data_IF_287342678754
#
_entry.id   IF_287342678754
#
_cell.length_a   1.000
_cell.length_b   1.000
_cell.length_c   1.000
_cell.angle_alpha   90.00
_cell.angle_beta   90.00
_cell.angle_gamma   90.00
#
_symmetry.space_group_name_H-M   'P 1'
#
loop_
_entity.id
_entity.type
_entity.pdbx_description
1 polymer ?
#
# COMPACT_ATOMS: atom_id res chain seq x y z
N UNK A 1 -6.40 11.96 2.11
CA UNK A 1 -6.11 10.73 2.45
C UNK A 1 -6.54 10.40 3.41
N UNK A 2 -6.72 10.09 4.39
CA UNK A 2 -6.15 9.07 5.92
C UNK A 2 -6.00 7.54 5.40
N UNK A 3 -5.16 6.98 5.79
CA UNK A 3 -4.85 5.93 5.46
C UNK A 3 -5.08 4.36 6.85
N UNK A 4 -6.21 3.98 6.50
CA UNK A 4 -6.67 3.40 7.70
C UNK A 4 -5.76 1.46 7.33
N UNK A 5 -5.16 1.04 8.84
CA UNK A 5 -3.98 0.06 8.52
C UNK A 5 -4.40 -0.37 10.11
N UNK A 6 -4.16 -1.93 10.25
CA UNK A 6 -3.69 -2.76 11.14
C UNK A 6 -2.61 -3.60 10.80
N UNK A 7 -1.63 -3.38 11.45
CA UNK A 7 -0.90 -3.78 10.86
C UNK A 7 -0.30 -5.48 11.26
N UNK A 8 -1.37 -5.78 12.09
CA UNK A 8 -1.51 -7.64 11.59
C UNK A 8 0.25 -8.31 12.80
N UNK A 9 0.39 -9.12 11.58
CA UNK A 9 1.45 -10.25 11.67
C UNK A 9 3.20 -8.87 11.68
N UNK A 10 2.61 -7.66 11.59
CA UNK A 10 3.79 -6.74 11.51
C UNK A 10 3.88 -5.75 12.19
N UNK A 11 3.77 -6.30 13.66
CA UNK A 11 3.77 -5.17 14.90
C UNK A 11 5.25 -5.50 15.25
N UNK A 12 5.85 -4.02 15.40
CA UNK A 12 6.92 -4.25 16.26
C UNK A 12 6.53 -3.38 17.49
N UNK A 13 5.53 -2.90 18.05
CA UNK A 13 6.01 -2.47 19.84
C UNK A 13 5.51 -3.59 20.52
N UNK A 14 6.06 -3.48 21.56
CA UNK A 14 6.27 -4.19 22.65
C UNK A 14 5.16 -4.15 23.23
N UNK A 15 4.52 -5.08 24.27
CA UNK A 15 2.66 -5.13 24.78
C UNK A 15 1.89 -5.42 23.87
N UNK A 16 2.07 -5.16 22.66
CA UNK A 16 1.31 -5.95 21.39
C UNK A 16 0.85 -7.44 20.67
N UNK A 17 0.01 -8.15 20.58
CA UNK A 17 -0.17 -9.41 19.87
C UNK A 17 0.47 -9.23 18.41
N UNK A 18 0.73 -10.26 17.95
CA UNK A 18 0.83 -10.51 16.45
C UNK A 18 -0.46 -11.22 16.66
N UNK A 19 -1.35 -10.89 15.79
CA UNK A 19 -2.55 -11.42 15.04
C UNK A 19 -2.65 -11.37 13.79
N UNK A 20 -3.37 -12.33 13.06
CA UNK A 20 -3.73 -12.50 11.99
C UNK A 20 -4.98 -13.64 11.12
N UNK A 21 -4.74 -14.15 10.36
CA UNK A 21 -6.23 -14.84 10.28
C UNK A 21 -5.43 -16.10 10.30
N UNK A 22 -4.30 -16.71 10.44
CA UNK A 22 -3.96 -18.39 10.52
C UNK A 22 -2.63 -17.64 11.47
N UNK A 23 -1.84 -19.06 11.95
CA UNK A 23 -0.53 -19.38 13.09
C UNK A 23 0.52 -18.81 11.77
N UNK A 24 1.11 -17.62 11.57
CA UNK A 24 2.74 -17.79 10.71
C UNK A 24 3.56 -17.71 11.67
N UNK A 25 4.73 -18.11 11.58
CA UNK A 25 5.66 -17.73 11.66
C UNK A 25 6.68 -16.09 11.04
N UNK A 26 6.45 -16.10 12.08
CA UNK A 26 7.23 -14.35 11.45
C UNK A 26 8.81 -14.47 11.88
N UNK A 27 9.58 -13.80 10.50
CA UNK A 27 11.22 -14.30 10.74
C UNK A 27 11.82 -13.09 11.64
N UNK A 28 11.20 -11.69 11.99
CA UNK A 28 11.56 -11.11 12.47
C UNK A 28 11.38 -11.61 14.36
N UNK A 29 10.32 -12.42 14.77
CA UNK A 29 10.21 -12.52 16.31
C UNK A 29 9.91 -13.91 16.28
N UNK A 30 10.37 -14.28 17.38
CA UNK A 30 10.24 -15.76 18.15
C UNK A 30 8.56 -16.22 18.31
N UNK A 31 7.67 -14.74 18.76
CA UNK A 31 6.35 -15.40 18.90
C UNK A 31 5.36 -15.42 17.54
N UNK A 32 5.22 -17.36 17.75
CA UNK A 32 4.17 -16.91 16.35
C UNK A 32 3.11 -15.95 16.63
N UNK A 33 2.29 -15.88 15.11
CA UNK A 33 0.85 -15.23 14.85
C UNK A 33 0.02 -15.90 15.85
N UNK A 34 -0.62 -15.17 16.32
CA UNK A 34 -1.99 -15.59 16.97
C UNK A 34 -3.48 -15.54 15.87
N UNK A 35 -4.01 -16.67 15.61
CA UNK A 35 -5.50 -16.62 15.09
C UNK A 35 -6.40 -16.12 15.61
N UNK A 36 -6.78 -14.65 14.79
CA UNK A 36 -7.98 -14.53 15.40
C UNK A 36 -9.30 -15.36 15.41
N UNK A 37 -9.89 -15.65 16.15
CA UNK A 37 -11.36 -16.31 16.10
C UNK A 37 -12.73 -14.69 15.67
N UNK A 38 -13.34 -16.07 14.89
CA UNK A 38 -14.45 -14.82 14.21
C UNK A 38 -14.99 -13.92 14.78
N UNK A 39 -15.28 -14.16 15.78
CA UNK A 39 -15.35 -12.93 16.90
C UNK A 39 -14.75 -11.34 16.96
N UNK A 40 -13.55 -11.83 17.04
CA UNK A 40 -12.20 -10.64 16.97
C UNK A 40 -12.40 -10.01 15.50
N UNK A 41 -12.26 -10.56 14.70
CA UNK A 41 -12.21 -10.13 13.47
C UNK A 41 -13.40 -9.66 12.99
N UNK A 42 -15.06 -9.61 13.49
CA UNK A 42 -15.92 -8.87 13.71
C UNK A 42 -15.76 -7.46 14.25
N UNK A 43 -14.56 -7.73 15.28
CA UNK A 43 -14.40 -6.40 16.20
C UNK A 43 -13.14 -5.26 15.51
N UNK A 44 -12.44 -6.05 14.78
CA UNK A 44 -11.41 -5.63 14.07
C UNK A 44 -12.67 -4.72 12.57
N UNK A 45 -13.21 -5.67 12.06
CA UNK A 45 -14.13 -5.44 10.90
C UNK A 45 -14.57 -3.01 11.72
N UNK A 46 -15.59 -3.70 12.63
CA UNK A 46 -16.00 -2.06 13.32
C UNK A 46 -15.03 -1.57 13.78
N UNK A 47 -13.83 -1.98 14.07
CA UNK A 47 -12.54 -0.52 14.11
C UNK A 47 -12.37 -0.29 12.53
N UNK A 48 -12.15 -0.84 11.88
CA UNK A 48 -12.24 -0.42 10.36
C UNK A 48 -13.05 0.99 10.20
N UNK A 49 -14.21 0.41 10.40
CA UNK A 49 -15.61 1.27 10.08
C UNK A 49 -15.17 2.61 10.76
N UNK A 50 -14.90 2.49 12.41
CA UNK A 50 -14.88 3.45 12.99
C UNK A 50 -14.30 4.27 13.01
N UNK A 51 -12.70 4.03 12.65
CA UNK A 51 -11.54 4.66 12.04
C UNK A 51 -12.15 5.91 10.75
N UNK A 52 -12.92 4.64 9.98
CA UNK A 52 -13.23 5.75 8.32
C UNK A 52 -14.12 6.89 8.66
N UNK A 53 -15.03 6.28 9.69
CA UNK A 53 -16.28 7.13 9.58
C UNK A 53 -15.47 9.06 11.08
N UNK A 54 -14.48 8.49 11.61
CA UNK A 54 -13.50 9.38 12.29
C UNK A 54 -12.88 10.36 11.56
N UNK A 55 -12.24 9.79 10.48
CA UNK A 55 -11.62 10.34 9.54
C UNK A 55 -12.19 11.33 8.83
N UNK A 56 -13.90 10.41 7.98
CA UNK A 56 -14.38 11.63 7.72
C UNK A 56 -15.06 13.17 8.62
N UNK A 57 -15.43 12.80 9.49
CA UNK A 57 -15.39 13.76 10.48
C UNK A 57 -14.73 14.65 11.29
N UNK A 58 -13.54 14.39 11.01
CA UNK A 58 -12.23 14.66 11.09
C UNK A 58 -11.85 16.16 9.78
N UNK A 59 -12.76 15.82 9.01
CA UNK A 59 -12.50 16.64 7.32
C UNK A 59 -11.38 16.02 6.88
N UNK A 60 -11.03 14.77 6.51
CA UNK A 60 -10.33 14.04 5.41
C UNK A 60 -11.43 14.19 4.12
N UNK A 61 -10.44 14.08 3.27
CA UNK A 61 -11.45 14.44 1.84
C UNK A 61 -12.05 12.86 1.36
N UNK A 62 -11.25 11.84 1.48
CA UNK A 62 -11.35 10.27 1.37
C UNK A 62 -10.26 9.68 1.99
N UNK A 63 -10.73 8.27 2.52
CA UNK A 63 -10.05 7.25 3.40
C UNK A 63 -9.43 6.10 2.25
N UNK A 64 -7.92 5.23 2.64
CA UNK A 64 -7.76 4.82 2.00
C UNK A 64 -7.31 3.51 2.98
N UNK A 65 -8.14 2.01 2.47
CA UNK A 65 -7.90 1.14 3.53
C UNK A 65 -6.40 0.70 2.94
N UNK A 66 -5.93 -0.10 3.58
CA UNK A 66 -4.30 -0.43 3.32
C UNK A 66 -4.47 -2.23 3.27
N UNK A 67 -4.35 -2.77 2.32
CA UNK A 67 -4.79 -4.09 1.64
C UNK A 67 -3.29 -4.89 0.93
N UNK A 68 -2.47 -4.34 1.64
CA UNK A 68 -0.77 -4.65 0.79
C UNK A 68 -0.07 -4.98 2.61
N UNK A 69 1.34 -5.48 1.58
CA UNK A 69 2.42 -5.32 2.62
C UNK A 69 2.22 -6.54 3.89
N UNK A 70 1.78 -7.23 3.68
CA UNK A 70 1.48 -8.02 4.59
C UNK A 70 0.86 -7.62 5.99
N UNK A 71 0.06 -6.58 5.97
CA UNK A 71 -0.60 -6.08 6.98
C UNK A 71 -1.67 -7.12 7.21
N UNK A 72 -2.72 -6.64 8.04
CA UNK A 72 -3.68 -7.31 8.23
C UNK A 72 -4.81 -8.05 7.03
N UNK A 73 -5.43 -6.93 6.59
CA UNK A 73 -6.11 -7.13 5.29
C UNK A 73 -5.20 -7.76 4.05
N UNK A 74 -4.05 -7.79 3.87
CA UNK A 74 -2.75 -8.21 2.86
C UNK A 74 -3.27 -9.93 3.44
N UNK A 75 -3.19 -10.21 4.94
CA UNK A 75 -2.67 -11.23 5.29
C UNK A 75 -4.36 -11.87 4.89
N UNK A 76 -5.17 -11.53 5.05
CA UNK A 76 -6.46 -12.36 4.69
C UNK A 76 -6.53 -12.90 3.39
N UNK A 77 -5.90 -11.77 2.63
CA UNK A 77 -6.16 -11.94 1.01
C UNK A 77 -5.04 -13.11 0.58
N UNK A 78 -3.80 -13.43 1.38
CA UNK A 78 -3.14 -13.82 0.94
C UNK A 78 -3.01 -15.42 1.59
N UNK A 79 -3.40 -16.62 0.26
CA UNK A 79 -2.99 -17.58 0.73
C UNK A 79 -1.68 -18.34 1.81
N UNK A 80 -0.36 -17.54 1.22
CA UNK A 80 0.19 -17.75 2.13
C UNK A 80 0.17 -17.46 3.78
N UNK A 81 -0.78 -16.83 4.32
CA UNK A 81 -0.88 -15.91 5.57
C UNK A 81 -2.06 -16.97 5.98
N UNK A 82 -3.62 -16.76 5.31
CA UNK A 82 -4.64 -17.35 5.44
C UNK A 82 -5.19 -18.53 5.22
N UNK A 83 -5.01 -19.61 5.82
CA UNK A 83 -5.35 -21.11 5.95
C UNK A 83 -6.52 -21.57 6.33
N UNK A 84 -7.69 -20.35 6.98
CA UNK A 84 -8.78 -20.60 7.61
C UNK A 84 -9.99 -21.40 6.74
N UNK A 85 -10.47 -22.50 6.86
CA UNK A 85 -11.64 -22.82 6.26
C UNK A 85 -12.86 -22.39 6.84
N UNK A 86 -13.11 -21.88 7.58
CA UNK A 86 -14.45 -20.89 7.85
C UNK A 86 -15.02 -19.64 6.10
N UNK A 87 -15.60 -18.95 6.72
CA UNK A 87 -16.05 -17.68 5.52
C UNK A 87 -15.30 -17.11 5.07
N UNK A 88 -14.25 -16.58 6.06
CA UNK A 88 -12.92 -15.88 5.88
C UNK A 88 -11.61 -16.47 5.22
N UNK A 89 -11.93 -17.63 4.63
CA UNK A 89 -10.58 -18.55 4.31
C UNK A 89 -10.93 -18.80 3.15
N UNK A 90 -10.01 -20.33 2.55
CA UNK A 90 -10.24 -21.40 1.26
C UNK A 90 -10.01 -20.63 0.12
N UNK A 91 -10.83 -19.60 0.01
CA UNK A 91 -11.21 -19.01 -1.85
C UNK A 91 -10.87 -18.20 -1.47
N UNK A 92 -10.45 -17.14 -3.18
CA UNK A 92 -10.62 -15.87 -2.97
C UNK A 92 -11.66 -14.92 -2.80
N UNK A 93 -12.74 -15.53 -2.98
CA UNK A 93 -13.42 -15.11 -1.96
C UNK A 93 -13.97 -14.58 -0.88
N UNK A 94 -13.72 -15.57 -0.27
CA UNK A 94 -13.94 -15.80 1.23
C UNK A 94 -13.15 -15.06 1.72
N UNK A 95 -11.75 -15.12 0.99
CA UNK A 95 -10.57 -14.34 1.77
C UNK A 95 -10.87 -12.93 1.42
N UNK A 96 -11.37 -12.51 0.50
CA UNK A 96 -11.85 -10.78 0.06
C UNK A 96 -12.80 -10.40 1.21
N UNK A 97 -13.95 -11.10 1.46
CA UNK A 97 -15.24 -10.74 2.59
C UNK A 97 -14.72 -10.15 3.61
N UNK A 98 -13.66 -10.40 4.12
CA UNK A 98 -13.52 -8.77 5.28
C UNK A 98 -13.58 -7.71 4.98
N UNK A 99 -12.85 -7.89 3.48
CA UNK A 99 -13.07 -6.28 2.96
C UNK A 99 -14.37 -5.56 2.06
N UNK A 100 -15.22 -6.94 1.85
CA UNK A 100 -16.48 -6.09 1.16
C UNK A 100 -17.35 -5.89 2.82
N UNK A 101 -17.09 -6.64 3.52
CA UNK A 101 -17.85 -6.13 5.10
C UNK A 101 -17.69 -4.38 5.60
N UNK A 102 -16.10 -4.69 5.40
CA UNK A 102 -15.50 -3.17 5.75
C UNK A 102 -16.41 -2.39 4.78
N UNK A 103 -16.47 -2.50 3.87
CA UNK A 103 -16.70 -1.25 2.74
C UNK A 103 -17.99 -1.07 2.56
N UNK A 104 -18.84 -2.14 2.46
CA UNK A 104 -20.28 -1.80 2.84
C UNK A 104 -20.91 -0.52 4.00
N UNK A 105 -20.15 -1.15 5.35
CA UNK A 105 -20.74 -0.42 6.30
C UNK A 105 -20.25 1.06 6.42
N UNK A 106 -18.86 1.20 5.57
CA UNK A 106 -18.61 2.66 5.15
C UNK A 106 -19.15 3.28 4.43
N UNK A 107 -19.42 2.79 3.29
CA UNK A 107 -20.23 3.29 2.23
C UNK A 107 -21.87 3.52 2.89
N UNK A 108 -22.82 2.67 3.71
CA UNK A 108 -23.65 2.99 4.11
C UNK A 108 -23.50 4.22 4.95
N UNK A 109 -22.35 4.08 5.74
CA UNK A 109 -22.05 5.69 7.08
C UNK A 109 -22.11 6.86 6.38
N UNK A 110 -21.20 6.68 5.42
CA UNK A 110 -19.70 7.77 4.49
C UNK A 110 -20.59 8.72 3.29
N UNK A 111 -22.03 7.33 3.09
CA UNK A 111 -22.27 8.15 1.39
C UNK A 111 -21.47 8.02 -0.10
N UNK A 112 -22.24 7.88 -1.24
CA UNK A 112 -21.51 7.68 -2.13
C UNK A 112 -20.64 8.52 -2.41
N UNK A 113 -20.78 9.81 -2.11
CA UNK A 113 -19.72 10.24 -3.07
C UNK A 113 -18.66 10.95 -2.15
N UNK A 114 -18.24 9.94 -0.75
CA UNK A 114 -16.85 9.90 -0.09
C UNK A 114 -16.09 8.72 -0.89
N UNK A 115 -14.91 9.44 -1.53
CA UNK A 115 -13.78 8.61 -1.85
C UNK A 115 -13.58 7.43 -1.00
N UNK A 116 -13.67 5.88 -1.29
CA UNK A 116 -13.57 4.72 -0.57
C UNK A 116 -12.04 4.25 -1.60
N UNK A 117 -10.55 4.36 -0.90
CA UNK A 117 -9.49 3.64 -2.28
C UNK A 117 -8.99 2.58 -1.29
N UNK A 118 -8.49 1.90 -2.08
CA UNK A 118 -7.11 0.21 -1.76
C UNK A 118 -6.41 0.70 -2.23
N UNK A 119 -5.25 0.42 -1.42
CA UNK A 119 -3.92 0.24 -1.48
C UNK A 119 -4.10 -1.48 -1.60
N UNK A 120 -4.15 -2.52 -2.69
CA UNK A 120 -3.95 -3.59 -2.99
C UNK A 120 -2.52 -4.30 -3.12
N UNK A 121 -1.90 -5.62 -2.54
CA UNK A 121 -0.98 -6.08 -3.36
C UNK A 121 -1.88 -6.94 -4.08
N UNK A 122 -1.28 -6.53 -5.64
CA UNK A 122 -1.05 -7.17 -6.90
C UNK A 122 -0.38 -8.99 -6.69
N UNK A 123 0.55 -9.28 -6.23
CA UNK A 123 1.00 -10.45 -5.30
C UNK A 123 1.78 -10.54 -4.40
N UNK A 124 2.38 -11.77 -3.77
CA UNK A 124 3.02 -11.24 -2.46
C UNK A 124 4.95 -11.65 -3.20
N UNK A 125 5.07 -11.66 -4.08
CA UNK A 125 6.74 -12.66 -4.15
C UNK A 125 6.86 -13.26 -3.09
N UNK A 126 5.90 -14.26 -3.02
CA UNK A 126 6.14 -15.55 -2.17
C UNK A 126 6.12 -17.11 -2.64
N UNK A 127 6.47 -18.27 -1.92
CA UNK A 127 6.43 -19.30 -2.44
C UNK A 127 4.47 -19.67 -1.89
N UNK A 128 3.32 -20.42 -2.26
CA UNK A 128 2.32 -20.19 -2.18
C UNK A 128 1.71 -19.10 -1.44
N UNK A 129 2.51 -17.59 -1.96
CA UNK A 129 1.63 -16.48 -1.65
C UNK A 129 1.05 -16.32 -3.19
N UNK A 130 0.15 -14.91 -2.68
CA UNK A 130 -1.01 -14.51 -3.55
C UNK A 130 0.03 -14.63 -5.17
N UNK A 131 -0.59 -15.08 -6.09
CA UNK A 131 0.01 -15.22 -7.56
C UNK A 131 -0.91 -13.60 -8.46
N UNK A 132 -0.10 -13.40 -9.26
CA UNK A 132 -0.56 -11.66 -10.08
C UNK A 132 -2.10 -12.71 -10.70
N UNK A 133 -2.32 -13.60 -11.11
CA UNK A 133 -3.50 -14.03 -11.46
C UNK A 133 -4.66 -14.08 -10.86
N UNK A 134 -4.41 -14.39 -9.61
CA UNK A 134 -5.47 -14.18 -8.39
C UNK A 134 -5.30 -12.50 -7.58
N UNK A 135 -4.38 -11.76 -8.16
CA UNK A 135 -4.69 -10.52 -7.91
C UNK A 135 -5.51 -9.74 -8.84
N UNK A 136 -5.72 -9.84 -9.91
CA UNK A 136 -6.01 -9.35 -11.36
C UNK A 136 -7.72 -10.04 -10.98
N UNK A 137 -8.20 -11.11 -10.25
CA UNK A 137 -9.09 -11.37 -9.53
C UNK A 137 -9.76 -11.00 -8.38
N UNK A 138 -8.68 -10.59 -7.22
CA UNK A 138 -9.31 -9.81 -6.37
C UNK A 138 -9.27 -8.22 -6.73
N UNK A 139 -8.72 -7.64 -7.62
CA UNK A 139 -8.46 -6.33 -8.38
C UNK A 139 -10.10 -6.20 -9.37
N UNK A 140 -10.57 -7.25 -9.48
CA UNK A 140 -11.70 -6.83 -10.37
C UNK A 140 -13.02 -6.90 -9.37
N UNK A 141 -12.69 -7.83 -8.07
CA UNK A 141 -14.05 -7.64 -6.96
C UNK A 141 -13.82 -6.53 -6.25
N UNK A 142 -12.51 -6.05 -6.23
CA UNK A 142 -12.74 -4.68 -5.50
C UNK A 142 -12.96 -3.09 -6.38
N UNK A 143 -12.73 -3.30 -7.96
CA UNK A 143 -13.59 -2.93 -8.77
C UNK A 143 -15.30 -2.86 -8.84
N UNK A 144 -15.93 -4.61 -8.62
CA UNK A 144 -16.68 -4.43 -8.72
C UNK A 144 -18.02 -4.25 -7.65
N UNK A 145 -17.02 -4.42 -6.25
CA UNK A 145 -17.54 -3.56 -5.04
C UNK A 145 -17.64 -2.07 -4.93
N UNK A 146 -17.33 -1.42 -5.66
CA UNK A 146 -17.44 -0.27 -5.88
C UNK A 146 -16.29 0.68 -4.64
N UNK A 147 -15.09 0.29 -4.71
CA UNK A 147 -14.45 1.29 -4.64
C UNK A 147 -13.75 1.87 -5.65
N UNK A 148 -13.23 3.25 -5.25
CA UNK A 148 -13.06 4.27 -6.44
C UNK A 148 -11.61 4.44 -6.94
N UNK A 149 -10.86 3.91 -5.80
CA UNK A 149 -9.86 3.58 -6.56
C UNK A 149 -8.50 2.81 -6.09
N UNK A 150 -7.31 1.76 -6.86
CA UNK A 150 -6.55 1.05 -6.55
C UNK A 150 -5.57 1.63 -6.53
N UNK A 151 -4.64 1.32 -5.70
CA UNK A 151 -3.28 1.97 -5.77
C UNK A 151 -2.37 0.59 -5.69
N UNK A 152 -1.89 -0.14 -6.86
CA UNK A 152 -0.98 -1.50 -6.75
C UNK A 152 0.23 -1.56 -6.18
N UNK A 153 0.29 -2.29 -5.08
CA UNK A 153 1.91 -2.62 -4.69
C UNK A 153 2.09 -4.05 -4.78
N UNK A 154 3.11 -4.35 -3.97
CA UNK A 154 3.38 -5.80 -3.93
C UNK A 154 4.39 -6.21 -2.62
N UNK A 155 4.72 -7.42 -2.45
CA UNK A 155 5.43 -7.68 -1.39
C UNK A 155 4.78 -8.44 -0.01
N UNK A 156 5.85 -7.88 1.13
CA UNK A 156 5.71 -7.92 2.35
C UNK A 156 6.57 -7.43 3.27
N UNK A 157 6.35 -7.01 4.28
CA UNK A 157 7.05 -5.73 4.96
C UNK A 157 8.27 -6.54 5.27
N UNK A 158 8.10 -7.86 5.71
CA UNK A 158 9.60 -8.12 6.28
C UNK A 158 10.13 -9.06 5.09
N UNK A 159 11.50 -8.72 4.57
CA UNK A 159 11.92 -9.07 3.20
C UNK A 159 12.91 -10.49 3.76
N UNK A 160 12.84 -10.63 4.60
CA UNK A 160 13.44 -12.51 5.37
C UNK A 160 11.91 -13.31 4.56
N UNK A 161 10.74 -12.85 4.37
CA UNK A 161 10.25 -13.41 3.71
C UNK A 161 10.31 -14.17 2.37
N UNK A 162 10.86 -13.13 1.70
CA UNK A 162 10.70 -12.92 0.32
C UNK A 162 12.41 -13.43 -0.27
N UNK A 163 12.55 -14.42 -0.98
CA UNK A 163 13.77 -14.60 -1.19
C UNK A 163 14.79 -13.88 -2.11
N UNK A 164 14.13 -12.42 -2.28
CA UNK A 164 14.89 -11.41 -2.92
C UNK A 164 15.25 -10.34 -1.44
N UNK A 165 16.67 -10.34 -1.48
CA UNK A 165 17.12 -9.88 -0.10
C UNK A 165 17.36 -8.42 0.25
N UNK A 166 15.93 -7.52 -0.38
CA UNK A 166 16.25 -6.06 -0.59
C UNK A 166 15.10 -5.74 -0.64
N UNK A 167 14.33 -4.49 0.10
CA UNK A 167 13.16 -3.75 -0.29
C UNK A 167 14.01 -2.85 -1.42
N UNK A 168 14.01 -3.12 -2.94
CA UNK A 168 15.23 -2.75 -3.72
C UNK A 168 14.99 -0.82 -3.56
N UNK A 169 16.12 -0.14 -3.36
CA UNK A 169 16.68 0.73 -4.17
C UNK A 169 16.95 0.22 -5.16
N UNK A 170 15.28 0.65 -6.13
CA UNK A 170 15.19 0.11 -7.57
C UNK A 170 15.88 0.61 -8.00
N UNK A 171 17.69 0.45 -8.66
CA UNK A 171 18.14 1.42 -9.33
C UNK A 171 17.97 1.22 -10.97
N UNK A 172 17.49 2.48 -11.46
CA UNK A 172 16.65 2.50 -12.94
C UNK A 172 18.25 2.54 -13.54
N UNK A 173 17.66 1.44 -14.58
CA UNK A 173 19.06 1.75 -15.43
C UNK A 173 18.39 2.64 -16.69
N UNK A 174 17.42 1.92 -16.98
CA UNK A 174 16.71 2.57 -18.63
C UNK A 174 15.81 3.10 -18.54
N UNK A 175 15.02 4.03 -19.24
CA UNK A 175 13.88 4.84 -19.52
C UNK A 175 12.71 3.90 -18.87
N UNK A 176 12.65 2.62 -19.64
CA UNK A 176 11.64 1.63 -19.15
C UNK A 176 11.58 1.18 -18.39
N UNK A 177 12.57 1.04 -17.35
CA UNK A 177 12.84 0.62 -16.29
C UNK A 177 12.70 1.93 -14.90
N UNK A 178 12.02 3.03 -15.43
CA UNK A 178 11.83 4.18 -14.56
C UNK A 178 10.70 3.98 -13.32
N UNK A 179 9.88 2.72 -13.77
CA UNK A 179 8.32 2.57 -13.10
C UNK A 179 8.66 1.18 -12.49
N UNK A 180 8.98 0.42 -11.90
CA UNK A 180 8.75 -1.00 -11.47
C UNK A 180 7.27 -1.32 -11.33
N UNK A 181 6.46 -1.12 -11.15
CA UNK A 181 4.58 -1.02 -10.95
C UNK A 181 4.10 -0.67 -12.45
N UNK A 182 4.54 -0.05 -13.35
CA UNK A 182 4.28 0.13 -14.77
C UNK A 182 3.52 -1.05 -15.79
N UNK A 183 4.13 -1.99 -15.80
CA UNK A 183 4.21 -3.68 -16.40
C UNK A 183 2.78 -4.15 -15.36
N UNK A 184 2.84 -4.14 -14.26
CA UNK A 184 1.72 -4.47 -13.71
C UNK A 184 0.19 -3.45 -13.37
N UNK A 185 0.87 -2.67 -13.62
CA UNK A 185 -0.54 -1.06 -14.20
C UNK A 185 -0.95 -1.41 -15.21
N UNK A 186 -0.50 -2.28 -16.42
CA UNK A 186 -0.66 -1.80 -17.80
C UNK A 186 -1.57 -3.16 -17.90
N UNK A 187 -1.43 -3.93 -16.89
CA UNK A 187 -2.20 -5.43 -16.81
C UNK A 187 -3.24 -5.78 -16.07
N UNK A 188 -3.50 -4.30 -14.72
CA UNK A 188 -5.01 -3.94 -14.22
C UNK A 188 -5.52 -3.22 -14.48
N UNK A 189 -4.66 -2.02 -15.48
CA UNK A 189 -5.83 -0.68 -16.51
C UNK A 189 -7.43 -1.74 -16.69
N UNK A 190 -7.12 -2.39 -17.34
CA UNK A 190 -7.83 -3.09 -18.68
C UNK A 190 -9.29 -3.42 -17.35
N UNK A 191 -8.72 -3.57 -16.26
CA UNK A 191 -10.05 -4.43 -15.20
C UNK A 191 -10.64 -3.11 -14.68
N UNK A 192 -10.42 -2.00 -14.52
CA UNK A 192 -11.07 -1.30 -13.71
C UNK A 192 -12.09 0.09 -14.18
N UNK A 193 -12.45 -0.24 -15.06
CA UNK A 193 -14.03 0.16 -15.72
C UNK A 193 -14.13 1.81 -14.93
N UNK A 194 -14.67 1.80 -14.15
CA UNK A 194 -15.27 3.58 -13.87
C UNK A 194 -14.09 3.64 -12.20
N UNK A 195 -13.30 2.67 -11.63
CA UNK A 195 -12.53 2.78 -10.72
C UNK A 195 -10.88 3.26 -10.88
N UNK A 196 -10.64 4.53 -10.70
CA UNK A 196 -9.38 4.86 -10.87
C UNK A 196 -8.11 3.55 -10.45
N UNK A 197 -7.10 4.19 -11.47
CA UNK A 197 -5.64 3.31 -10.65
C UNK A 197 -4.58 4.08 -10.78
N UNK A 198 -3.88 4.03 -9.36
CA UNK A 198 -3.22 5.15 -8.72
C UNK A 198 -1.74 4.51 -9.36
N UNK A 199 -1.02 4.86 -10.00
CA UNK A 199 0.52 4.42 -10.61
C UNK A 199 1.41 4.90 -9.35
N UNK A 200 1.99 3.84 -8.52
CA UNK A 200 3.50 4.14 -7.55
C UNK A 200 4.48 3.75 -8.42
N UNK A 201 5.59 3.80 -7.89
CA UNK A 201 7.03 2.61 -8.04
C UNK A 201 7.87 3.80 -8.59
N UNK A 202 8.28 4.57 -7.80
CA UNK A 202 9.56 5.19 -7.95
C UNK A 202 10.22 6.62 -8.58
N UNK A 203 8.87 6.94 -9.27
CA UNK A 203 8.31 8.17 -10.19
C UNK A 203 8.80 9.36 -9.21
N UNK A 204 10.03 9.82 -10.24
CA UNK A 204 10.84 11.45 -10.06
C UNK A 204 10.76 12.20 -10.91
N UNK A 205 10.57 11.56 -12.09
CA UNK A 205 11.13 12.25 -13.12
C UNK A 205 9.04 12.80 -13.95
N UNK A 206 8.96 14.27 -14.16
CA UNK A 206 7.80 14.66 -14.29
C UNK A 206 6.67 14.25 -15.77
N UNK A 207 7.90 14.42 -16.69
CA UNK A 207 7.99 13.54 -18.16
C UNK A 207 7.41 12.61 -18.20
N UNK A 208 8.18 11.90 -17.08
CA UNK A 208 7.89 10.27 -17.26
C UNK A 208 6.22 10.09 -16.30
N UNK A 209 5.64 10.83 -15.36
CA UNK A 209 4.54 11.01 -15.07
C UNK A 209 3.47 11.13 -15.74
N UNK A 210 3.54 12.71 -16.31
CA UNK A 210 3.10 12.65 -18.00
C UNK A 210 3.20 11.46 -18.63
N UNK A 211 4.07 11.30 -19.23
CA UNK A 211 3.82 9.80 -20.38
C UNK A 211 3.08 8.55 -19.50
N UNK A 212 3.06 9.01 -18.58
CA UNK A 212 1.77 7.48 -18.12
C UNK A 212 0.92 7.87 -17.52
N UNK A 213 0.67 8.80 -17.65
CA UNK A 213 -1.35 9.18 -17.81
C UNK A 213 -1.88 9.09 -19.19
N UNK A 214 -0.82 9.98 -20.00
CA UNK A 214 -0.90 10.05 -21.69
C UNK A 214 -1.33 8.69 -22.39
N UNK A 215 -0.67 7.98 -22.08
CA UNK A 215 -0.46 6.14 -22.25
C UNK A 215 -1.84 5.56 -21.58
N UNK A 216 -2.63 6.18 -20.52
CA UNK A 216 -3.37 5.66 -20.34
C UNK A 216 -3.00 4.70 -18.89
N UNK A 217 -2.16 4.24 -19.02
CA UNK A 217 -1.80 3.48 -17.64
C UNK A 217 -2.08 3.44 -16.43
N UNK A 218 -2.20 4.82 -16.06
CA UNK A 218 -2.89 5.21 -15.01
C UNK A 218 -3.65 6.46 -14.57
N UNK A 219 -4.67 6.77 -13.92
CA UNK A 219 -5.12 8.19 -13.99
C UNK A 219 -4.68 9.13 -12.90
N UNK A 220 -4.14 8.28 -11.69
CA UNK A 220 -3.12 9.31 -10.99
C UNK A 220 -1.76 8.56 -10.72
N UNK A 221 -0.99 9.40 -10.44
CA UNK A 221 0.55 9.17 -10.25
C UNK A 221 0.49 9.34 -8.39
N UNK A 222 1.06 8.13 -8.17
CA UNK A 222 1.48 8.30 -6.22
C UNK A 222 3.31 8.28 -5.79
N UNK A 223 3.44 9.18 -5.42
CA UNK A 223 4.77 9.77 -4.70
C UNK A 223 4.84 10.20 -3.38
N UNK A 224 6.16 9.70 -2.94
CA UNK A 224 6.32 9.68 -1.20
C UNK A 224 7.45 10.20 -1.05
N UNK A 225 8.97 8.85 -1.50
CA UNK A 225 10.06 9.75 -0.97
C UNK A 225 10.35 11.15 -1.63
N UNK A 226 10.32 11.34 -2.98
CA UNK A 226 10.38 12.67 -3.76
C UNK A 226 9.89 13.73 -2.47
N UNK A 227 8.62 13.96 -2.60
CA UNK A 227 8.26 14.79 -1.44
C UNK A 227 9.15 14.61 -0.21
N UNK A 228 9.73 14.15 0.70
CA UNK A 228 10.12 13.95 2.02
C UNK A 228 11.75 14.93 1.44
N UNK A 229 12.06 14.81 0.58
CA UNK A 229 13.28 15.76 -0.08
C UNK A 229 12.81 16.85 -0.47
N UNK A 230 12.01 17.18 -1.47
CA UNK A 230 11.20 18.67 -1.96
C UNK A 230 10.05 18.78 -1.60
N UNK A 231 9.19 19.00 -0.33
CA UNK A 231 7.80 19.53 -0.11
C UNK A 231 7.28 20.19 -1.03
N UNK A 232 8.01 20.89 -1.98
CA UNK A 232 7.50 21.84 -2.60
C UNK A 232 8.13 21.47 -4.28
N UNK A 233 8.25 20.26 -4.59
CA UNK A 233 8.37 19.55 -5.62
C UNK A 233 7.50 19.53 -6.94
N UNK A 234 5.75 20.04 -6.50
CA UNK A 234 4.66 20.12 -7.35
C UNK A 234 5.19 21.57 -7.78
N UNK A 235 4.91 22.35 -6.79
CA UNK A 235 5.00 23.59 -7.27
C UNK A 235 6.47 24.02 -8.52
N UNK A 236 7.62 22.78 -7.82
CA UNK A 236 8.71 23.44 -8.75
C UNK A 236 8.38 23.00 -10.34
N UNK A 237 7.50 22.45 -10.38
CA UNK A 237 7.11 21.67 -11.73
C UNK A 237 6.17 22.08 -12.29
N UNK A 238 5.28 22.73 -11.47
CA UNK A 238 4.15 23.87 -11.95
C UNK A 238 4.59 25.44 -12.71
N UNK A 239 6.15 25.59 -12.20
CA UNK A 239 6.72 26.74 -12.60
C UNK A 239 7.70 26.76 -13.74
N UNK A 240 7.88 25.68 -14.81
CA UNK A 240 8.30 25.09 -15.43
C UNK A 240 9.83 24.37 -15.34
N UNK A 241 10.28 24.14 -13.86
CA UNK A 241 11.54 23.34 -13.80
C UNK A 241 11.46 22.03 -13.99
N UNK A 242 10.98 21.17 -14.86
CA UNK A 242 10.65 19.87 -15.11
C UNK A 242 12.21 18.51 -15.10
N UNK A 243 12.86 19.45 -14.26
CA UNK A 243 14.11 18.54 -13.70
C UNK A 243 13.39 17.71 -12.72
N UNK A 244 13.94 16.11 -12.83
CA UNK A 244 13.53 15.02 -12.28
C UNK A 244 14.01 15.38 -10.37
N UNK A 245 13.01 14.96 -9.71
CA UNK A 245 13.44 15.01 -8.14
C UNK A 245 14.66 14.73 -7.87
N UNK A 246 15.46 15.12 -6.73
CA UNK A 246 16.67 15.13 -6.17
C UNK A 246 16.77 13.99 -5.82
N UNK A 247 15.93 13.48 -4.59
CA UNK A 247 15.60 11.82 -4.16
C UNK A 247 16.23 10.95 -5.06
N UNK A 248 16.95 10.31 -4.92
CA UNK A 248 17.89 9.00 -5.40
C UNK A 248 16.88 7.89 -4.94
N UNK A 249 15.92 7.78 -4.40
CA UNK A 249 15.75 6.39 -3.62
C UNK A 249 16.35 5.73 -3.05
N UNK A 250 17.20 5.92 -2.68
CA UNK A 250 18.71 5.14 -1.90
C UNK A 250 17.84 4.14 0.00
N UNK A 251 16.49 4.85 -0.23
CA UNK A 251 15.94 4.24 1.37
C UNK A 251 16.45 4.67 2.80
N UNK A 252 17.40 5.63 2.56
CA UNK A 252 17.97 6.08 3.94
C UNK A 252 16.73 6.50 5.05
N UNK A 253 15.59 7.53 4.29
CA UNK A 253 14.37 8.09 5.28
C UNK A 253 13.84 6.98 5.67
N UNK A 254 14.19 5.39 5.56
CA UNK A 254 13.15 4.32 5.78
C UNK A 254 13.76 4.05 7.41
N UNK A 255 15.06 4.41 7.23
CA UNK A 255 16.03 3.96 8.21
C UNK A 255 15.36 5.21 9.38
N UNK A 256 14.86 6.20 9.33
CA UNK A 256 14.91 6.73 10.13
C UNK A 256 13.29 6.90 10.85
N UNK A 257 12.06 6.41 10.32
CA UNK A 257 11.33 6.01 11.22
C UNK A 257 10.83 5.15 12.18
N UNK A 258 11.52 4.55 12.35
CA UNK A 258 12.31 3.57 13.87
C UNK A 258 12.54 4.53 14.67
N UNK A 259 12.96 5.73 14.74
CA UNK A 259 13.54 7.16 15.36
C UNK A 259 12.17 8.34 15.71
N UNK A 260 11.28 7.70 14.99
CA UNK A 260 9.51 8.38 15.40
C UNK A 260 9.32 9.91 14.70
N UNK A 261 10.91 10.03 13.55
CA UNK A 261 10.42 11.75 12.99
C UNK A 261 10.92 10.73 11.36
N UNK A 262 10.24 10.96 10.02
CA UNK A 262 10.39 10.67 8.80
C UNK A 262 10.83 12.28 8.32
N UNK A 263 12.30 11.61 8.00
CA UNK A 263 13.48 12.73 7.01
C UNK A 263 13.63 12.29 5.91
N UNK A 264 14.88 13.00 5.18
CA UNK A 264 16.24 12.97 4.53
C UNK A 264 17.26 12.73 4.66
N UNK A 265 17.75 11.93 4.97
CA UNK A 265 18.97 12.06 6.07
C UNK A 265 20.15 12.79 4.86
N UNK A 266 19.89 12.25 3.74
CA UNK A 266 20.98 12.97 2.86
C UNK A 266 20.91 14.60 3.01
N UNK A 267 19.59 14.91 2.51
CA UNK A 267 19.08 16.37 2.34
C UNK A 267 19.71 17.26 3.87
N UNK A 268 18.96 16.43 4.96
CA UNK A 268 19.54 17.05 6.41
C UNK A 268 21.52 17.17 6.62
N UNK A 269 21.81 16.74 5.81
CA UNK A 269 23.74 16.72 5.49
C UNK A 269 24.03 17.87 4.81
N UNK A 270 23.29 17.82 3.47
CA UNK A 270 23.45 18.82 2.72
C UNK A 270 22.98 20.89 3.16
N UNK A 271 21.85 20.55 4.28
CA UNK A 271 21.33 21.64 4.68
C UNK A 271 22.25 21.89 5.98
N UNK A 272 22.67 21.51 6.50
CA UNK A 272 23.97 21.25 7.45
C UNK A 272 25.13 22.03 7.15
N UNK A 273 25.87 21.65 5.83
CA UNK A 273 27.08 21.90 5.50
C UNK A 273 26.72 23.49 4.40
N UNK A 274 25.60 23.50 4.43
CA UNK A 274 25.48 25.51 4.20
C UNK A 274 25.24 26.25 4.55
N UNK A 275 24.72 25.69 6.13
CA UNK A 275 24.45 26.76 6.89
C UNK A 275 26.36 26.99 7.85
N UNK A 276 27.26 25.74 7.31
CA UNK A 276 28.29 26.83 7.78
C UNK A 276 29.66 27.31 7.20
N UNK A 277 29.03 27.30 5.63
CA UNK A 277 29.73 28.68 4.66
C UNK A 277 29.02 29.51 4.55
#
# INVERSE_FOLDING_TARGET
AAQIAHTGSNIIREGYELVGPSPIKVPRSIKLVRELPTEEIEEIINSFINTGTLAYECGYDMIQLHGAHGYLLSDFLSPFANKRTDEYGGTSEKRFKIIEEIYHDLRDKLGKEFPIIIKLNSHDNLKNGLTLEEGKEITKKAVALGLDAVEPSTGRTDPKFTENKSFPAVVTKNPEDENYFSQIARELKPLMNNCALILMGGIRNPLAAERFLDEEIADFISMSRPFIYEPDLVKRWENGNLDSAYCTSCNACFGTVLKGRIYCPIKNKQDKKSIKH
#
